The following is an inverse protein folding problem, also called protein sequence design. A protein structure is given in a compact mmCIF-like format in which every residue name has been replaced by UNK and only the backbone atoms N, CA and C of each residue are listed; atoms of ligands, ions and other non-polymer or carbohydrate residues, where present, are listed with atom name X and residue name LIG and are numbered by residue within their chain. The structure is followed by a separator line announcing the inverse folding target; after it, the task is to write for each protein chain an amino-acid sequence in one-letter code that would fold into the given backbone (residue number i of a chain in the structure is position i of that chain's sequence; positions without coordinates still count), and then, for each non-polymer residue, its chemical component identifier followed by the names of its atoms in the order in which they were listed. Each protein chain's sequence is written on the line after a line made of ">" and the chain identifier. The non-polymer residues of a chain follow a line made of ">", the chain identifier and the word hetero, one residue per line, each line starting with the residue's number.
data_IF_948429026633
#
_entry.id   IF_948429026633
#
_cell.length_a   1.000
_cell.length_b   1.000
_cell.length_c   1.000
_cell.angle_alpha   90.00
_cell.angle_beta   90.00
_cell.angle_gamma   90.00
#
_symmetry.space_group_name_H-M   'P 1'
#
loop_
_entity.id
_entity.type
_entity.pdbx_description
1 polymer ?
#
# COMPACT_ATOMS: atom_id res chain seq x y z
N UNK A 1 39.07 6.76 -13.71
CA UNK A 1 39.05 6.42 -12.08
C UNK A 1 38.15 5.22 -11.90
N UNK A 2 38.59 4.40 -10.58
CA UNK A 2 38.02 3.45 -10.83
C UNK A 2 36.69 2.91 -10.26
N UNK A 3 35.83 1.98 -10.88
CA UNK A 3 35.02 1.90 -11.19
C UNK A 3 34.81 0.88 -9.75
N UNK A 4 34.26 1.23 -8.45
CA UNK A 4 33.99 0.15 -7.46
C UNK A 4 32.79 -0.82 -7.77
N UNK A 5 33.09 -2.11 -8.06
CA UNK A 5 32.42 -3.43 -8.32
C UNK A 5 31.46 -3.19 -7.21
N UNK A 6 30.11 -2.69 -6.80
CA UNK A 6 29.58 -3.68 -5.86
C UNK A 6 28.93 -4.91 -5.83
N UNK A 7 29.76 -5.59 -4.87
CA UNK A 7 29.58 -7.22 -4.85
C UNK A 7 28.29 -7.41 -4.24
N UNK A 8 27.63 -7.72 -5.34
CA UNK A 8 26.33 -8.38 -5.63
C UNK A 8 25.97 -9.46 -5.30
N UNK A 9 25.39 -10.42 -4.30
CA UNK A 9 25.38 -12.29 -4.47
C UNK A 9 24.15 -12.64 -4.79
N UNK A 10 23.83 -12.96 -6.08
CA UNK A 10 22.61 -13.39 -6.88
C UNK A 10 22.84 -15.07 -6.26
N UNK A 11 21.87 -15.21 -5.74
CA UNK A 11 21.32 -16.92 -5.36
C UNK A 11 20.34 -17.28 -6.35
N UNK A 12 20.53 -18.12 -7.68
CA UNK A 12 19.68 -18.34 -8.64
C UNK A 12 19.30 -19.56 -8.11
N UNK A 13 18.41 -20.37 -7.38
CA UNK A 13 18.22 -21.51 -7.55
C UNK A 13 16.66 -21.83 -8.13
N UNK A 14 16.75 -23.16 -9.35
CA UNK A 14 15.35 -23.20 -9.67
C UNK A 14 14.30 -23.81 -8.19
N UNK A 15 13.47 -23.48 -8.64
CA UNK A 15 12.31 -23.54 -7.31
C UNK A 15 11.47 -25.28 -8.31
N UNK A 16 11.10 -25.63 -7.61
CA UNK A 16 10.29 -27.37 -8.18
C UNK A 16 9.11 -27.38 -9.06
N UNK A 17 9.55 -25.96 -10.00
CA UNK A 17 8.43 -25.48 -10.89
C UNK A 17 9.45 -24.40 -12.08
N UNK A 18 10.49 -24.46 -12.45
CA UNK A 18 10.83 -24.53 -13.78
C UNK A 18 11.42 -23.09 -13.69
N UNK A 19 10.80 -22.03 -13.10
CA UNK A 19 11.45 -20.50 -13.11
C UNK A 19 12.23 -20.23 -12.40
N UNK A 20 13.41 -19.26 -12.74
CA UNK A 20 14.57 -19.44 -11.33
C UNK A 20 14.18 -18.16 -10.90
N UNK A 21 13.78 -18.22 -9.81
CA UNK A 21 13.53 -16.55 -9.13
C UNK A 21 14.91 -16.59 -8.37
N UNK A 22 15.63 -14.82 -8.83
CA UNK A 22 16.39 -14.46 -8.09
C UNK A 22 15.65 -13.48 -7.33
N UNK A 23 16.72 -13.71 -5.53
CA UNK A 23 16.69 -12.95 -5.02
C UNK A 23 17.95 -12.24 -4.60
N UNK A 24 17.84 -10.67 -4.01
CA UNK A 24 19.08 -9.87 -3.68
C UNK A 24 19.08 -9.63 -2.19
N UNK A 25 20.43 -9.93 -1.79
CA UNK A 25 20.40 -9.91 -0.26
C UNK A 25 21.53 -8.37 -0.30
N UNK A 26 21.30 -7.80 0.84
CA UNK A 26 22.41 -7.00 1.35
C UNK A 26 23.66 -7.20 1.43
N UNK A 27 24.69 -7.09 1.55
CA UNK A 27 25.63 -6.89 1.75
C UNK A 27 26.29 -7.34 3.34
N UNK A 28 27.08 -9.16 3.55
CA UNK A 28 27.09 -9.72 4.58
C UNK A 28 26.05 -9.92 4.97
N UNK A 29 24.37 -10.11 4.78
CA UNK A 29 23.57 -10.82 5.03
C UNK A 29 23.51 -11.96 5.35
N UNK A 30 23.13 -12.66 6.79
CA UNK A 30 23.15 -14.10 7.30
C UNK A 30 21.49 -14.89 6.12
N UNK A 31 22.15 -16.30 5.61
CA UNK A 31 21.31 -16.23 4.21
C UNK A 31 19.42 -16.60 5.26
N UNK A 32 20.19 -17.05 6.54
CA UNK A 32 18.63 -17.26 7.35
C UNK A 32 19.06 -16.36 8.63
N UNK A 33 17.88 -16.10 9.35
CA UNK A 33 17.64 -15.81 10.69
C UNK A 33 18.59 -17.22 12.17
N UNK A 34 19.14 -16.39 13.16
CA UNK A 34 19.55 -17.30 13.95
C UNK A 34 18.35 -18.32 14.66
N UNK A 35 18.71 -19.50 14.72
CA UNK A 35 17.30 -20.57 15.46
C UNK A 35 17.14 -20.21 17.05
N UNK A 36 17.69 -19.01 17.96
CA UNK A 36 16.86 -18.73 18.68
C UNK A 36 15.45 -17.69 18.75
N UNK A 37 16.08 -16.90 17.28
CA UNK A 37 14.81 -16.15 16.95
C UNK A 37 13.88 -16.59 15.82
N UNK A 38 13.13 -17.50 16.56
CA UNK A 38 11.82 -18.43 15.69
C UNK A 38 10.80 -17.54 15.51
N UNK A 39 10.49 -16.46 15.85
CA UNK A 39 9.33 -15.37 15.29
C UNK A 39 9.07 -15.22 14.51
N UNK A 40 8.42 -15.34 13.61
CA UNK A 40 7.87 -15.00 11.89
C UNK A 40 7.08 -14.36 12.20
N UNK A 41 6.61 -12.84 11.24
CA UNK A 41 5.84 -12.31 10.97
C UNK A 41 5.96 -12.21 9.49
N UNK A 42 4.35 -12.49 8.77
CA UNK A 42 3.96 -12.48 7.60
C UNK A 42 2.78 -10.97 7.32
N UNK A 43 3.18 -10.42 6.31
CA UNK A 43 2.39 -9.43 6.31
C UNK A 43 2.06 -9.47 5.13
N UNK A 44 0.67 -9.46 4.42
CA UNK A 44 0.26 -10.02 2.99
C UNK A 44 -1.05 -9.43 2.86
N UNK A 45 -0.81 -7.74 1.95
CA UNK A 45 -1.20 -7.17 1.67
C UNK A 45 -1.82 -7.55 -0.03
N UNK A 46 -3.72 -7.80 -0.09
CA UNK A 46 -4.19 -7.98 -1.17
C UNK A 46 -4.68 -6.58 -1.67
N UNK A 47 -3.48 -5.93 -2.36
CA UNK A 47 -4.04 -4.68 -2.86
C UNK A 47 -5.42 -4.30 -3.46
N UNK A 48 -5.84 -3.34 -3.28
CA UNK A 48 -7.41 -3.12 -3.92
C UNK A 48 -8.50 -4.23 -3.50
N UNK A 49 -8.08 -4.94 -2.31
CA UNK A 49 -9.40 -5.74 -1.99
C UNK A 49 -10.18 -5.11 -1.08
N UNK A 50 -11.85 -5.39 -1.29
CA UNK A 50 -12.56 -4.90 -0.86
C UNK A 50 -13.08 -6.23 0.47
N UNK A 51 -13.47 -5.41 2.02
CA UNK A 51 -14.00 -6.42 2.61
C UNK A 51 -14.57 -7.14 2.35
N UNK A 52 -15.70 -6.51 1.26
CA UNK A 52 -17.40 -7.46 1.41
C UNK A 52 -16.68 -8.77 0.06
N UNK A 53 -15.80 -8.47 -0.82
CA UNK A 53 -14.97 -9.57 -1.28
C UNK A 53 -14.64 -10.79 -1.10
N UNK A 54 -14.18 -11.08 0.39
CA UNK A 54 -13.47 -12.10 0.94
C UNK A 54 -14.58 -12.84 1.55
N UNK A 55 -15.02 -14.01 0.87
CA UNK A 55 -16.05 -14.72 1.15
C UNK A 55 -16.11 -16.20 1.21
N UNK A 56 -16.88 -16.43 1.58
CA UNK A 56 -16.05 -18.64 1.58
C UNK A 56 -16.74 -19.22 0.00
N UNK A 57 -17.31 -18.50 -0.72
CA UNK A 57 -17.51 -18.97 -2.06
C UNK A 57 -16.50 -18.48 -3.09
N UNK A 58 -15.89 -17.32 -2.92
CA UNK A 58 -15.21 -16.86 -3.80
C UNK A 58 -13.26 -16.77 -3.36
N UNK A 59 -13.60 -17.02 -1.65
CA UNK A 59 -11.94 -16.54 -1.41
C UNK A 59 -11.93 -17.96 -0.27
N UNK A 60 -12.21 -19.05 -0.16
CA UNK A 60 -12.50 -19.78 0.43
C UNK A 60 -11.58 -20.29 1.80
N UNK A 61 -9.92 -19.47 1.06
CA UNK A 61 -9.02 -20.09 1.81
C UNK A 61 -8.76 -19.12 2.90
N UNK A 62 -8.91 -17.81 2.28
CA UNK A 62 -8.53 -16.48 2.62
C UNK A 62 -9.74 -15.84 4.01
N UNK A 63 -10.97 -16.45 3.68
CA UNK A 63 -12.46 -16.54 4.18
C UNK A 63 -11.88 -17.35 5.58
N UNK A 64 -11.80 -18.24 5.42
CA UNK A 64 -11.01 -19.32 6.52
C UNK A 64 -10.20 -19.24 7.48
N UNK A 65 -9.42 -18.73 7.15
CA UNK A 65 -8.04 -17.82 7.31
C UNK A 65 -8.25 -16.69 8.71
N UNK A 66 -9.22 -15.86 7.90
CA UNK A 66 -9.89 -15.12 8.57
C UNK A 66 -10.73 -15.12 9.94
N UNK A 67 -11.43 -16.47 9.66
CA UNK A 67 -12.22 -16.48 10.49
C UNK A 67 -11.59 -17.32 11.23
N UNK A 68 -10.51 -18.30 11.43
CA UNK A 68 -9.66 -18.88 12.15
C UNK A 68 -8.77 -17.46 13.10
N UNK A 69 -8.52 -16.73 13.17
CA UNK A 69 -7.47 -15.69 13.52
C UNK A 69 -8.54 -14.37 14.02
N UNK A 70 -7.59 -13.47 14.93
CA UNK A 70 -8.81 -12.22 15.06
C UNK A 70 -8.58 -11.10 13.77
N UNK A 71 -10.29 -10.84 13.99
CA UNK A 71 -10.83 -10.05 12.66
C UNK A 71 -11.41 -8.80 13.14
N UNK A 72 -10.66 -7.82 12.51
CA UNK A 72 -11.12 -6.35 12.50
C UNK A 72 -11.77 -6.32 10.91
N UNK A 73 -13.40 -6.12 11.35
CA UNK A 73 -14.30 -5.89 10.43
C UNK A 73 -14.41 -4.69 10.42
N UNK A 74 -13.98 -3.57 11.17
CA UNK A 74 -14.06 -2.13 10.70
C UNK A 74 -12.19 -1.78 11.11
N UNK A 75 -11.85 -1.65 9.41
CA UNK A 75 -10.68 -1.62 9.50
C UNK A 75 -10.50 -0.52 7.94
N UNK A 76 -9.71 0.38 8.03
CA UNK A 76 -9.65 1.58 6.89
C UNK A 76 -8.05 1.50 6.72
N UNK A 77 -8.18 2.36 5.36
CA UNK A 77 -6.83 2.98 4.72
C UNK A 77 -6.97 3.93 5.34
N UNK A 78 -6.31 5.16 4.88
CA UNK A 78 -5.75 6.18 5.44
C UNK A 78 -4.55 7.36 5.12
N UNK A 79 -4.66 8.55 5.27
CA UNK A 79 -5.66 9.69 5.02
C UNK A 79 -5.88 9.58 3.35
N UNK A 80 -4.93 9.02 2.18
CA UNK A 80 -5.37 9.45 1.05
C UNK A 80 -5.09 7.68 0.65
N UNK A 81 -6.41 6.94 0.24
CA UNK A 81 -6.53 5.66 0.05
C UNK A 81 -5.80 5.47 -1.03
N UNK A 82 -4.83 5.26 -1.24
CA UNK A 82 -3.37 4.87 -2.30
C UNK A 82 -2.74 3.94 -1.87
N UNK A 83 -2.12 3.26 -2.82
CA UNK A 83 -1.09 2.42 -2.56
C UNK A 83 -0.03 2.61 -2.11
N UNK A 84 0.69 3.60 -2.61
CA UNK A 84 2.08 3.93 -1.87
C UNK A 84 2.02 4.39 -0.10
N UNK A 85 1.10 5.65 -0.06
CA UNK A 85 1.39 6.06 1.15
C UNK A 85 0.74 5.22 1.84
N UNK A 86 -0.10 4.19 2.01
CA UNK A 86 -0.60 3.08 2.40
C UNK A 86 0.24 1.79 2.85
N UNK A 87 1.31 1.69 1.98
CA UNK A 87 2.03 0.85 2.36
C UNK A 87 3.22 0.94 2.88
N UNK A 88 3.50 2.53 2.82
CA UNK A 88 4.66 3.17 3.44
C UNK A 88 3.88 3.16 5.41
N UNK A 89 2.80 3.68 5.53
CA UNK A 89 2.08 3.64 6.40
C UNK A 89 2.04 2.41 7.31
N UNK A 90 1.98 1.61 7.05
CA UNK A 90 2.12 -0.11 7.14
C UNK A 90 3.44 -0.73 7.86
N UNK A 91 4.70 0.08 6.84
CA UNK A 91 5.55 -0.38 7.46
C UNK A 91 6.54 0.98 8.40
N UNK A 92 6.02 1.79 8.00
CA UNK A 92 6.70 3.05 9.28
C UNK A 92 5.72 3.45 10.35
N UNK A 93 4.50 3.27 10.25
CA UNK A 93 3.15 3.12 11.05
C UNK A 93 3.76 4.93 12.06
N UNK A 94 3.74 5.32 11.02
CA UNK A 94 3.69 7.38 11.37
C UNK A 94 2.98 7.36 9.76
N UNK A 95 2.21 8.40 10.10
CA UNK A 95 1.77 9.35 8.90
C UNK A 95 2.05 10.15 7.48
N UNK A 96 1.88 10.48 6.73
CA UNK A 96 2.26 11.23 5.66
C UNK A 96 3.81 12.83 6.13
N UNK A 97 2.56 13.22 7.05
CA UNK A 97 3.57 14.36 7.56
C UNK A 97 4.72 14.19 8.12
N UNK A 98 5.25 12.69 8.73
CA UNK A 98 6.98 11.98 8.84
C UNK A 98 6.88 11.24 8.09
N UNK A 99 6.22 10.59 7.28
CA UNK A 99 6.50 9.72 6.24
C UNK A 99 7.56 10.11 5.28
N UNK A 100 7.13 11.68 4.80
CA UNK A 100 6.76 12.39 3.71
C UNK A 100 6.16 11.52 2.24
N UNK A 101 5.53 10.43 2.42
CA UNK A 101 4.64 10.39 1.55
C UNK A 101 3.05 9.86 1.65
N UNK A 102 2.59 11.44 1.20
CA UNK A 102 0.85 11.34 1.40
C UNK A 102 -0.19 10.95 0.12
N UNK A 103 0.82 10.63 -0.91
CA UNK A 103 -0.06 10.27 -2.05
C UNK A 103 1.17 9.38 -3.21
N UNK A 104 0.72 8.79 -4.00
CA UNK A 104 0.95 8.01 -4.96
C UNK A 104 2.02 9.12 -5.77
N UNK A 105 1.34 10.13 -6.66
CA UNK A 105 2.12 11.00 -7.42
C UNK A 105 2.20 12.86 -6.56
N UNK A 106 3.32 13.51 -6.41
CA UNK A 106 3.00 15.01 -6.01
C UNK A 106 3.87 15.83 -7.03
N UNK A 107 3.52 17.16 -6.91
CA UNK A 107 4.17 17.92 -7.47
C UNK A 107 5.55 18.43 -6.87
N UNK A 108 6.72 17.98 -7.17
CA UNK A 108 8.15 18.14 -6.65
C UNK A 108 8.19 19.57 -7.16
N UNK A 109 8.03 20.45 -5.96
CA UNK A 109 8.45 22.02 -6.24
C UNK A 109 9.83 22.20 -6.51
N UNK A 110 10.67 21.27 -6.23
CA UNK A 110 12.07 21.55 -6.87
C UNK A 110 12.34 21.16 -7.95
N UNK A 111 11.98 20.38 -9.10
CA UNK A 111 11.61 19.93 -10.37
C UNK A 111 11.08 20.84 -11.14
N UNK A 112 10.15 21.25 -10.55
CA UNK A 112 8.85 21.65 -11.20
C UNK A 112 7.66 20.99 -11.76
N UNK A 113 7.48 19.39 -11.41
CA UNK A 113 6.62 18.50 -11.83
C UNK A 113 6.45 17.65 -11.11
N UNK A 114 4.86 17.26 -11.59
CA UNK A 114 4.17 16.13 -10.86
C UNK A 114 5.17 14.75 -11.36
N UNK A 115 5.32 14.49 -10.21
CA UNK A 115 6.39 12.73 -10.40
C UNK A 115 5.74 11.78 -8.96
N UNK A 116 5.57 10.82 -9.31
CA UNK A 116 5.66 9.44 -8.21
C UNK A 116 6.11 9.69 -7.56
N UNK A 117 6.24 9.04 -6.14
CA UNK A 117 6.65 8.77 -5.26
C UNK A 117 7.20 7.77 -4.76
N UNK A 118 8.20 7.26 -5.74
CA UNK A 118 8.91 5.82 -5.77
C UNK A 118 10.29 5.71 -5.81
N UNK A 119 10.72 6.73 -4.95
CA UNK A 119 12.23 6.56 -4.91
C UNK A 119 12.49 6.26 -3.32
N UNK A 120 13.16 6.03 -3.01
CA UNK A 120 14.14 5.28 -1.38
C UNK A 120 14.01 6.40 -0.79
N UNK A 121 14.45 7.56 -1.65
CA UNK A 121 14.46 8.79 -0.73
C UNK A 121 13.63 9.94 -0.69
N UNK A 122 12.58 9.47 -0.44
CA UNK A 122 10.98 10.05 -0.67
C UNK A 122 10.71 9.90 0.82
N UNK A 123 10.62 8.45 1.02
CA UNK A 123 10.52 7.96 2.34
C UNK A 123 11.43 8.50 3.95
N UNK A 124 10.90 9.54 4.21
CA UNK A 124 11.49 9.83 5.53
C UNK A 124 11.59 9.55 6.67
N UNK A 125 10.70 8.64 6.90
CA UNK A 125 10.46 7.61 8.75
C UNK A 125 11.27 6.37 8.01
N UNK A 126 12.36 5.85 9.62
CA UNK A 126 12.46 4.40 9.08
C UNK A 126 11.17 3.68 9.47
N UNK A 127 11.50 2.55 8.41
CA UNK A 127 10.41 1.72 8.53
C UNK A 127 10.85 0.16 9.75
N UNK A 128 9.55 -0.56 9.90
CA UNK A 128 9.75 -1.34 11.28
C UNK A 128 11.23 -2.61 10.11
N UNK A 129 11.02 -2.61 8.90
CA UNK A 129 11.67 -3.62 8.18
C UNK A 129 13.35 -3.59 8.09
N UNK A 130 13.69 -2.06 8.43
CA UNK A 130 14.99 -1.38 8.74
C UNK A 130 15.39 -1.52 10.12
N UNK A 131 14.10 -1.20 10.94
CA UNK A 131 14.55 -1.42 12.76
C UNK A 131 15.05 -2.90 12.99
N UNK A 132 14.02 -3.55 12.76
CA UNK A 132 14.39 -5.33 12.89
C UNK A 132 15.60 -6.13 12.56
N UNK A 133 15.95 -5.16 10.98
CA UNK A 133 17.49 -5.46 10.22
C UNK A 133 18.72 -5.08 11.41
N UNK A 134 18.22 -3.51 11.89
CA UNK A 134 19.37 -3.11 13.34
C UNK A 134 19.53 -3.55 14.45
N UNK A 135 18.28 -4.73 14.93
CA UNK A 135 18.47 -5.26 16.01
C UNK A 135 18.39 -7.06 15.58
N UNK A 136 18.90 -7.45 14.08
CA UNK A 136 19.38 -8.60 14.22
C UNK A 136 18.70 -9.77 14.04
N UNK A 137 17.32 -9.44 13.42
CA UNK A 137 16.21 -10.03 12.73
C UNK A 137 16.46 -9.90 11.15
N UNK A 138 16.43 -10.88 10.19
CA UNK A 138 16.24 -10.86 8.88
C UNK A 138 15.26 -10.71 8.60
N UNK A 139 14.92 -9.48 7.59
CA UNK A 139 13.97 -9.19 6.99
C UNK A 139 13.80 -9.33 4.78
N UNK A 140 12.34 -9.62 5.09
CA UNK A 140 12.48 -9.82 3.27
C UNK A 140 11.46 -8.90 3.07
N UNK A 141 11.45 -8.82 1.35
CA UNK A 141 10.66 -7.96 0.70
C UNK A 141 10.20 -8.21 -0.32
N UNK A 142 8.93 -8.71 -0.76
CA UNK A 142 8.61 -9.65 -1.95
C UNK A 142 6.67 -8.48 -2.84
N UNK A 143 7.43 -7.13 -3.93
CA UNK A 143 6.37 -6.50 -3.41
C UNK A 143 6.29 -6.38 -4.83
N UNK A 144 4.96 -6.37 -5.75
CA UNK A 144 4.33 -7.13 -7.48
C UNK A 144 4.75 -5.56 -8.17
N UNK A 145 4.46 -4.61 -7.50
CA UNK A 145 4.44 -2.90 -8.13
C UNK A 145 5.95 -2.44 -8.63
N UNK A 146 6.36 -1.80 -9.36
CA UNK A 146 7.47 -1.63 -9.63
C UNK A 146 7.71 -0.31 -8.60
N UNK A 147 7.05 0.38 -8.74
CA UNK A 147 6.95 1.83 -7.77
C UNK A 147 7.06 1.19 -6.06
N UNK A 148 6.59 0.35 -5.61
CA UNK A 148 6.09 -0.23 -4.69
C UNK A 148 7.90 -0.79 -4.08
N UNK A 149 8.79 -1.46 -4.93
CA UNK A 149 10.23 -2.05 -5.41
C UNK A 149 10.97 -0.54 -5.10
N UNK A 150 10.88 0.36 -5.71
CA UNK A 150 11.32 1.32 -5.70
C UNK A 150 11.34 2.20 -4.46
N UNK A 151 10.22 2.64 -3.76
CA UNK A 151 9.82 3.35 -2.60
C UNK A 151 10.67 2.48 -1.34
N UNK A 152 10.84 1.68 -1.19
CA UNK A 152 11.14 0.53 -0.29
C UNK A 152 12.65 0.08 -0.40
N UNK A 153 13.24 0.24 -1.42
CA UNK A 153 14.98 -0.01 -2.26
C UNK A 153 15.06 -1.05 -1.69
N UNK A 154 16.36 -1.24 -1.12
CA UNK A 154 17.60 -1.72 -0.53
C UNK A 154 16.86 -1.74 1.09
N UNK A 155 15.74 -1.21 1.49
CA UNK A 155 15.61 -1.78 2.88
C UNK A 155 15.63 -2.70 3.60
N UNK A 156 15.16 -3.85 3.11
CA UNK A 156 15.02 -5.52 3.37
C UNK A 156 16.71 -6.34 3.62
N UNK A 157 16.48 -7.14 4.47
CA UNK A 157 18.10 -7.67 4.21
C UNK A 157 17.72 -8.73 2.83
N UNK A 158 16.85 -9.23 2.19
CA UNK A 158 16.40 -9.79 1.02
C UNK A 158 15.23 -9.52 0.50
N UNK A 159 15.11 -9.44 -0.61
CA UNK A 159 14.61 -8.71 -1.72
C UNK A 159 14.30 -9.65 -2.83
N UNK A 160 13.12 -9.23 -3.45
CA UNK A 160 12.73 -9.55 -4.62
C UNK A 160 12.35 -8.34 -5.54
N UNK A 161 12.88 -8.32 -6.95
CA UNK A 161 13.15 -7.14 -8.01
C UNK A 161 11.78 -8.01 -8.64
N UNK A 162 10.37 -7.55 -8.92
CA UNK A 162 9.70 -8.12 -9.13
C UNK A 162 9.82 -8.23 -10.73
N UNK A 163 9.57 -9.50 -11.48
CA UNK A 163 9.70 -9.93 -12.45
C UNK A 163 8.68 -11.57 -13.13
N UNK A 164 7.83 -11.38 -13.67
CA UNK A 164 8.08 -10.92 -15.53
C UNK A 164 7.44 -9.16 -14.76
N UNK A 165 6.97 -8.31 -15.54
CA UNK A 165 6.14 -7.39 -15.44
C UNK A 165 5.39 -7.47 -16.61
N UNK A 166 4.09 -7.14 -16.43
CA UNK A 166 3.14 -7.55 -17.57
C UNK A 166 3.18 -5.61 -17.55
N UNK A 167 3.39 -5.30 -19.11
CA UNK A 167 3.66 -4.05 -20.06
C UNK A 167 2.12 -3.15 -19.44
N UNK A 168 2.55 -1.97 -19.30
CA UNK A 168 0.98 -1.01 -19.02
C UNK A 168 0.80 -1.31 -17.60
N UNK A 169 0.25 -2.85 -16.91
CA UNK A 169 -0.02 -2.54 -15.55
C UNK A 169 1.16 -2.08 -14.78
N UNK A 170 2.45 -2.55 -14.77
CA UNK A 170 3.15 -2.13 -14.05
C UNK A 170 3.48 -2.82 -13.09
N UNK A 171 3.33 -4.34 -13.17
CA UNK A 171 3.17 -4.54 -12.03
C UNK A 171 3.62 -6.35 -12.14
N UNK A 172 4.17 -7.59 -11.61
CA UNK A 172 4.28 -8.68 -11.79
C UNK A 172 3.19 -9.14 -11.64
N UNK A 173 2.19 -10.42 -11.92
CA UNK A 173 1.59 -11.39 -11.53
C UNK A 173 1.69 -12.38 -10.33
N UNK A 174 0.44 -12.08 -9.07
CA UNK A 174 0.68 -13.05 -8.01
C UNK A 174 1.26 -14.24 -8.18
N UNK A 175 1.06 -14.94 -9.17
CA UNK A 175 1.56 -16.54 -9.28
C UNK A 175 3.35 -16.09 -9.28
N UNK A 176 3.40 -14.88 -9.78
CA UNK A 176 4.74 -15.05 -9.91
C UNK A 176 5.43 -14.68 -8.37
N UNK A 177 4.75 -13.69 -7.70
CA UNK A 177 4.78 -12.81 -7.00
C UNK A 177 4.98 -13.69 -5.86
N UNK A 178 3.55 -14.98 -5.64
CA UNK A 178 3.70 -15.92 -4.81
C UNK A 178 4.59 -16.88 -4.84
N UNK A 179 5.38 -17.42 -5.94
CA UNK A 179 6.37 -17.77 -6.06
C UNK A 179 7.71 -17.52 -5.81
N UNK A 180 8.27 -16.04 -5.56
CA UNK A 180 8.66 -15.42 -5.16
C UNK A 180 8.79 -15.21 -3.69
N UNK A 181 7.71 -15.30 -3.25
CA UNK A 181 7.11 -15.52 -1.58
C UNK A 181 7.73 -16.91 -1.22
N UNK A 182 7.60 -17.86 -1.50
CA UNK A 182 7.78 -19.15 -1.71
C UNK A 182 9.63 -19.40 -1.73
N UNK A 183 9.80 -19.27 -3.01
CA UNK A 183 11.22 -18.97 -2.65
C UNK A 183 11.88 -18.34 -1.54
N UNK A 184 11.67 -17.39 -1.21
CA UNK A 184 12.46 -16.55 0.30
C UNK A 184 12.01 -16.92 1.35
N UNK A 185 10.93 -17.99 1.59
CA UNK A 185 10.38 -18.47 2.65
C UNK A 185 11.58 -19.55 2.61
N UNK A 186 11.77 -20.28 1.53
CA UNK A 186 12.65 -21.92 1.68
C UNK A 186 14.08 -21.51 1.65
N UNK A 187 14.35 -20.61 1.14
CA UNK A 187 15.92 -19.89 0.93
C UNK A 187 16.48 -19.35 2.17
N UNK A 188 15.43 -17.84 2.71
CA UNK A 188 15.80 -16.74 3.90
C UNK A 188 15.36 -16.93 4.73
N UNK A 189 13.82 -18.13 5.33
CA UNK A 189 12.81 -18.00 6.55
C UNK A 189 12.89 -16.45 7.12
N UNK A 190 12.76 -15.35 6.54
CA UNK A 190 12.97 -14.21 7.27
C UNK A 190 12.12 -14.01 8.21
N UNK A 191 12.44 -12.96 9.56
CA UNK A 191 11.59 -12.95 10.32
C UNK A 191 10.84 -12.00 10.54
N UNK A 192 10.95 -11.47 9.50
CA UNK A 192 9.58 -10.35 8.56
C UNK A 192 9.42 -10.62 7.15
N UNK A 193 8.42 -11.21 6.53
CA UNK A 193 8.02 -11.30 5.00
C UNK A 193 7.20 -9.74 4.85
N UNK A 194 7.37 -9.18 4.15
CA UNK A 194 6.07 -7.86 3.41
C UNK A 194 6.39 -8.22 2.36
N UNK A 195 4.67 -8.89 1.64
CA UNK A 195 4.31 -9.29 0.79
C UNK A 195 2.87 -8.89 -0.01
N UNK A 196 3.20 -8.27 -1.05
CA UNK A 196 2.54 -7.27 -1.71
C UNK A 196 1.84 -8.32 -3.01
N UNK A 197 0.17 -8.62 -2.94
CA UNK A 197 -0.16 -9.10 -3.86
C UNK A 197 -1.25 -8.14 -5.44
N UNK A 198 -0.47 -7.81 -6.16
CA UNK A 198 -1.33 -6.89 -7.38
C UNK A 198 -2.71 -6.98 -7.69
N UNK A 199 -2.43 -8.37 -8.72
CA UNK A 199 -3.59 -8.58 -9.50
C UNK A 199 -5.24 -8.33 -9.00
N UNK A 200 -5.67 -8.07 -7.90
CA UNK A 200 -7.21 -7.51 -7.80
C UNK A 200 -7.16 -6.05 -7.74
N UNK A 201 -5.99 -5.12 -7.88
CA UNK A 201 -6.11 -3.86 -7.66
C UNK A 201 -6.08 -3.61 -9.42
N UNK A 202 -5.40 -4.34 -9.87
CA UNK A 202 -4.92 -4.12 -11.55
C UNK A 202 -6.09 -4.36 -12.51
N UNK A 203 -6.42 -5.49 -11.71
CA UNK A 203 -8.36 -6.25 -12.76
C UNK A 203 -9.04 -5.43 -12.51
N UNK A 204 -8.85 -4.62 -11.01
CA UNK A 204 -10.39 -3.25 -10.74
C UNK A 204 -10.06 -2.17 -11.64
N UNK A 205 -8.51 -1.63 -11.93
CA UNK A 205 -8.60 -0.51 -12.56
C UNK A 205 -9.47 -1.23 -14.06
N UNK A 206 -8.83 -2.07 -14.36
CA UNK A 206 -9.36 -2.73 -15.97
C UNK A 206 -11.24 -2.32 -16.57
N UNK A 207 -12.12 -2.45 -15.15
CA UNK A 207 -13.25 -2.56 -15.56
C UNK A 207 -14.10 -1.47 -15.97
N UNK A 208 -13.77 -1.13 -17.46
CA UNK A 208 -14.22 -0.02 -18.34
C UNK A 208 -16.16 0.32 -18.26
N UNK A 209 -16.76 -0.84 -17.80
CA UNK A 209 -18.12 -0.48 -17.76
C UNK A 209 -19.34 -0.63 -16.91
N UNK A 210 -18.57 -1.10 -15.69
CA UNK A 210 -19.28 -1.09 -14.63
C UNK A 210 -20.30 -2.47 -15.42
N UNK A 211 -21.88 -2.79 -14.98
CA UNK A 211 -21.62 -4.25 -14.53
C UNK A 211 -21.78 -5.20 -15.37
N UNK A 212 -21.11 -5.54 -16.84
CA UNK A 212 -21.81 -6.78 -17.65
C UNK A 212 -20.57 -7.41 -17.80
N UNK A 213 -19.43 -6.86 -17.98
CA UNK A 213 -18.02 -7.63 -18.88
C UNK A 213 -16.69 -7.81 -18.18
N UNK A 214 -16.64 -7.36 -17.08
CA UNK A 214 -15.33 -7.39 -16.49
C UNK A 214 -15.21 -8.10 -14.92
N UNK A 215 -16.42 -8.09 -14.26
CA UNK A 215 -16.48 -8.48 -13.33
C UNK A 215 -16.14 -9.81 -13.30
N UNK A 216 -16.13 -11.18 -13.73
CA UNK A 216 -15.45 -12.21 -14.50
C UNK A 216 -14.45 -11.80 -13.75
N UNK A 217 -13.42 -11.05 -15.02
CA UNK A 217 -11.74 -11.22 -14.38
C UNK A 217 -11.20 -10.44 -12.74
N UNK A 218 -11.96 -9.88 -12.35
CA UNK A 218 -12.11 -9.24 -11.15
C UNK A 218 -12.15 -10.40 -9.93
N UNK A 219 -13.06 -11.03 -10.32
CA UNK A 219 -13.70 -12.24 -9.38
C UNK A 219 -12.38 -13.37 -10.11
N UNK A 220 -12.26 -13.96 -10.88
CA UNK A 220 -11.15 -14.84 -10.92
C UNK A 220 -9.32 -13.73 -10.59
N UNK A 221 -9.41 -12.86 -10.68
CA UNK A 221 -8.20 -12.25 -9.53
C UNK A 221 -8.53 -12.73 -8.42
N UNK A 222 -9.75 -12.33 -7.76
CA UNK A 222 -10.02 -12.86 -6.44
C UNK A 222 -9.71 -14.17 -5.73
N UNK A 223 -10.09 -14.91 -7.27
CA UNK A 223 -10.01 -16.17 -6.82
C UNK A 223 -8.28 -17.31 -7.03
N UNK A 224 -7.66 -16.34 -7.81
CA UNK A 224 -6.46 -16.67 -7.92
C UNK A 224 -5.55 -15.72 -6.80
N UNK A 225 -5.77 -15.33 -6.30
CA UNK A 225 -5.18 -14.70 -4.70
C UNK A 225 -5.70 -15.37 -3.61
N UNK A 226 -6.77 -15.80 -4.01
CA UNK A 226 -7.32 -16.62 -2.93
C UNK A 226 -6.08 -18.07 -2.61
N UNK A 227 -6.07 -18.94 -3.78
CA UNK A 227 -5.25 -19.88 -3.98
C UNK A 227 -3.35 -19.66 -3.54
N UNK A 228 -2.99 -18.63 -4.03
CA UNK A 228 -2.02 -18.28 -3.44
C UNK A 228 -1.80 -18.00 -2.22
N UNK A 229 -2.71 -16.99 -1.60
CA UNK A 229 -2.61 -17.20 -0.18
C UNK A 229 -2.80 -18.87 0.08
N UNK A 230 -3.57 -19.65 -0.10
CA UNK A 230 -3.71 -20.86 0.17
C UNK A 230 -1.97 -21.56 0.09
N UNK A 231 -1.77 -21.54 -1.04
CA UNK A 231 -0.25 -21.94 -0.93
C UNK A 231 0.87 -21.29 0.26
N UNK A 232 0.79 -20.35 0.46
CA UNK A 232 1.61 -19.72 1.31
C UNK A 232 1.18 -20.54 2.58
N UNK A 233 -0.06 -20.05 3.30
CA UNK A 233 -0.36 -21.23 4.50
C UNK A 233 -0.03 -22.55 4.72
N UNK A 234 -0.33 -23.20 3.49
CA UNK A 234 0.21 -24.39 3.01
C UNK A 234 1.65 -24.47 3.25
N UNK A 235 2.06 -24.20 2.78
CA UNK A 235 3.98 -24.29 2.75
C UNK A 235 4.46 -23.58 4.37
N UNK A 236 3.74 -22.75 5.25
CA UNK A 236 3.73 -22.91 5.81
C UNK A 236 3.63 -23.72 7.46
N UNK A 237 2.63 -24.39 7.33
CA UNK A 237 2.14 -25.47 7.86
C UNK A 237 3.16 -26.95 7.56
N UNK A 238 3.36 -26.91 6.12
CA UNK A 238 4.51 -28.09 6.11
C UNK A 238 5.90 -27.93 6.42
N UNK A 239 5.97 -26.70 6.43
CA UNK A 239 7.90 -26.49 6.98
C UNK A 239 7.42 -26.67 8.53
N UNK A 240 6.41 -26.91 9.14
CA UNK A 240 5.87 -26.97 10.83
C UNK A 240 6.50 -25.48 11.45
N UNK A 241 6.79 -24.00 10.32
CA UNK A 241 6.48 -23.05 10.70
C UNK A 241 5.25 -22.39 11.50
N UNK A 242 4.12 -22.67 10.89
CA UNK A 242 2.92 -22.19 11.36
C UNK A 242 2.56 -22.08 12.74
N UNK A 243 2.85 -22.68 13.62
CA UNK A 243 2.80 -22.47 15.27
C UNK A 243 3.84 -21.44 15.24
N UNK A 244 4.86 -20.83 15.44
CA UNK A 244 5.97 -19.76 15.52
C UNK A 244 5.38 -18.31 14.45
N UNK A 245 4.61 -18.42 13.76
CA UNK A 245 4.10 -17.43 12.38
C UNK A 245 3.06 -16.57 13.52
N UNK A 246 2.90 -15.04 13.41
CA UNK A 246 1.95 -14.18 13.08
C UNK A 246 1.84 -13.66 11.73
N UNK A 247 0.38 -13.91 10.87
CA UNK A 247 -0.28 -13.67 9.54
C UNK A 247 -0.93 -12.62 9.29
N UNK A 248 -0.79 -11.46 9.06
CA UNK A 248 -1.39 -9.76 9.18
C UNK A 248 -1.98 -9.93 7.80
N UNK A 249 -2.98 -10.25 7.26
CA UNK A 249 -3.76 -10.18 5.78
C UNK A 249 -4.63 -8.45 5.65
N UNK A 250 -4.51 -7.60 4.91
CA UNK A 250 -4.97 -6.85 4.95
C UNK A 250 -5.29 -6.16 3.32
N UNK A 251 -5.95 -5.17 2.80
CA UNK A 251 -5.52 -4.54 1.85
C UNK A 251 -5.24 -3.23 2.45
N UNK A 252 -4.26 -2.32 0.84
CA UNK A 252 -4.11 -1.01 1.46
C UNK A 252 -4.98 -0.03 0.78
N UNK A 253 -6.14 -0.19 0.21
CA UNK A 253 -7.27 0.55 0.11
C UNK A 253 -8.39 -0.21 -0.23
N UNK A 254 -9.05 -0.13 -0.71
CA UNK A 254 -10.71 -0.64 -1.48
C UNK A 254 -10.57 0.18 -3.06
N UNK A 255 -11.18 -0.61 -4.07
CA UNK A 255 -11.93 -0.42 -5.26
C UNK A 255 -13.04 0.30 -5.36
N UNK A 256 -13.25 1.25 -6.00
CA UNK A 256 -14.37 2.03 -6.66
C UNK A 256 -14.37 2.24 -8.13
N UNK A 257 -15.68 2.46 -9.08
CA UNK A 257 -15.86 2.46 -10.20
C UNK A 257 -16.72 3.73 -10.67
N UNK A 258 -16.02 4.53 -11.85
CA UNK A 258 -16.71 5.41 -11.93
C UNK A 258 -17.50 5.10 -13.32
N UNK A 259 -19.00 5.83 -13.88
CA UNK A 259 -19.58 5.53 -15.04
C UNK A 259 -18.71 6.52 -15.86
N UNK A 260 -18.70 6.63 -17.15
CA UNK A 260 -17.91 7.37 -18.27
C UNK A 260 -17.99 8.79 -18.06
N UNK A 261 -19.58 8.78 -17.88
CA UNK A 261 -19.97 10.24 -17.46
C UNK A 261 -19.73 10.50 -15.74
N UNK A 262 -19.17 10.19 -15.25
CA UNK A 262 -19.24 10.52 -14.00
C UNK A 262 -18.01 10.82 -13.75
N UNK A 263 -17.67 11.72 -14.34
CA UNK A 263 -15.57 12.59 -14.65
C UNK A 263 -15.59 13.60 -14.15
N UNK A 264 -15.11 14.44 -13.59
CA UNK A 264 -14.25 15.27 -13.00
C UNK A 264 -13.21 16.03 -13.22
N UNK A 265 -13.24 17.40 -13.74
CA UNK A 265 -12.27 18.07 -14.17
C UNK A 265 -11.93 19.16 -13.38
N UNK A 266 -11.08 19.38 -12.69
CA UNK A 266 -10.95 21.60 -12.03
C UNK A 266 -10.42 22.10 -12.73
N UNK A 267 -9.07 21.44 -13.09
CA UNK A 267 -8.62 22.84 -14.21
C UNK A 267 -9.19 23.34 -15.22
N UNK A 268 -10.16 23.20 -15.80
CA UNK A 268 -10.73 24.32 -16.75
C UNK A 268 -11.47 25.27 -15.97
N UNK A 269 -12.00 25.45 -14.87
CA UNK A 269 -12.63 26.03 -13.40
C UNK A 269 -11.42 26.46 -12.71
N UNK A 270 -10.61 26.19 -12.48
CA UNK A 270 -8.81 26.74 -12.11
C UNK A 270 -8.65 27.83 -13.06
N UNK A 271 -8.37 27.21 -14.29
CA UNK A 271 -8.15 28.43 -14.98
C UNK A 271 -8.52 29.50 -15.47
N UNK A 272 -10.17 29.43 -15.47
CA UNK A 272 -10.86 30.33 -15.84
C UNK A 272 -10.94 31.35 -14.63
N UNK A 273 -10.33 31.44 -12.98
CA UNK A 273 -10.28 31.99 -12.16
C UNK A 273 -9.17 33.00 -12.40
N UNK A 274 -9.17 34.39 -12.03
CA UNK A 274 -8.56 35.47 -13.03
C UNK A 274 -7.22 35.16 -11.68
N UNK A 275 -7.04 35.00 -10.48
CA UNK A 275 -6.16 34.78 -9.00
C UNK A 275 -5.60 33.31 -9.47
N UNK A 276 -6.12 32.29 -9.81
CA UNK A 276 -5.45 31.00 -9.61
C UNK A 276 -5.10 30.51 -10.95
N UNK A 277 -6.00 31.11 -12.33
CA UNK A 277 -5.39 31.14 -13.63
C UNK A 277 -3.42 31.18 -13.83
N UNK A 278 -3.51 29.68 -14.36
CA UNK A 278 -1.14 29.53 -14.61
C UNK A 278 -0.70 29.39 -12.99
N UNK A 279 -1.46 29.25 -12.18
CA UNK A 279 -0.70 29.49 -11.32
C UNK A 279 -1.18 28.13 -9.91
N UNK A 280 -1.57 27.22 -10.44
CA UNK A 280 -1.96 26.00 -9.67
C UNK A 280 -2.17 24.57 -10.54
N UNK A 281 -1.42 23.78 -9.79
CA UNK A 281 -1.03 22.51 -10.54
C UNK A 281 -1.74 21.72 -9.53
N UNK A 282 -2.47 20.73 -10.33
CA UNK A 282 -3.06 19.21 -9.85
C UNK A 282 -2.46 18.48 -10.28
N UNK A 283 -1.74 17.78 -8.83
CA UNK A 283 -1.11 16.07 -8.80
C UNK A 283 -2.33 15.34 -8.44
N UNK A 284 -2.36 14.17 -8.70
CA UNK A 284 -2.53 12.94 -8.77
C UNK A 284 -3.55 12.79 -9.52
N UNK A 285 -4.85 11.68 -9.43
CA UNK A 285 -5.76 11.80 -10.51
C UNK A 285 -6.79 9.84 -9.99
N UNK A 286 -8.01 10.21 -10.01
CA UNK A 286 -8.79 8.89 -9.46
C UNK A 286 -9.74 9.59 -8.43
N UNK A 287 -9.73 9.08 -7.32
CA UNK A 287 -10.15 9.18 -6.23
C UNK A 287 -10.04 10.95 -5.82
N UNK A 288 -8.68 10.99 -5.74
CA UNK A 288 -7.75 12.02 -4.92
C UNK A 288 -7.63 13.33 -5.56
N UNK A 289 -7.89 14.65 -5.66
CA UNK A 289 -7.04 15.13 -6.23
C UNK A 289 -6.01 15.98 -5.10
N UNK A 290 -4.61 16.39 -5.69
CA UNK A 290 -3.91 17.30 -4.41
C UNK A 290 -3.57 18.63 -5.52
N UNK A 291 -3.74 19.89 -4.87
CA UNK A 291 -3.71 21.19 -5.86
C UNK A 291 -2.62 21.96 -5.28
N UNK A 292 -1.56 22.34 -5.46
CA UNK A 292 -0.63 22.83 -5.19
C UNK A 292 -0.53 24.45 -5.79
N UNK A 293 -0.56 25.77 -5.06
CA UNK A 293 -0.43 26.89 -4.89
C UNK A 293 0.95 27.19 -5.87
N UNK A 294 1.34 27.91 -7.16
CA UNK A 294 2.72 28.05 -7.46
C UNK A 294 2.66 29.60 -7.55
N UNK A 295 2.09 30.40 -7.24
CA UNK A 295 2.31 32.10 -7.23
C UNK A 295 2.57 32.42 -5.68
N UNK A 296 2.55 34.18 -5.75
CA UNK A 296 2.94 34.67 -4.52
C UNK A 296 2.72 33.83 -3.37
N UNK A 297 3.17 33.95 -2.07
CA UNK A 297 3.36 33.44 -0.75
C UNK A 297 2.56 33.81 -0.20
N UNK A 298 2.14 35.71 -0.73
CA UNK A 298 1.29 36.47 0.37
C UNK A 298 -0.05 36.02 -0.56
N UNK A 299 -0.29 35.45 -1.54
CA UNK A 299 -1.56 35.37 -1.99
C UNK A 299 -1.83 34.02 -1.77
N UNK A 300 -1.07 33.14 -0.83
CA UNK A 300 -1.42 31.76 -0.68
C UNK A 300 -3.01 31.16 0.37
N UNK A 301 -3.19 31.95 1.02
CA UNK A 301 -4.74 31.98 1.87
C UNK A 301 -5.84 32.25 1.18
N UNK A 302 -5.69 33.24 -0.13
CA UNK A 302 -6.64 33.47 -0.80
C UNK A 302 -7.16 32.39 -2.16
N UNK A 303 -6.03 32.10 -2.30
CA UNK A 303 -6.00 31.34 -3.53
C UNK A 303 -6.18 29.95 -2.80
N UNK A 304 -5.82 29.13 -1.50
CA UNK A 304 -6.51 27.89 -0.88
C UNK A 304 -8.05 28.31 -0.68
N UNK A 305 -8.58 29.10 -0.20
CA UNK A 305 -9.86 29.15 -0.51
C UNK A 305 -10.46 29.63 -1.72
N UNK A 306 -10.44 29.90 -2.91
CA UNK A 306 -10.44 29.80 -4.01
C UNK A 306 -10.33 28.70 -4.84
N UNK A 307 -9.81 27.74 -4.41
CA UNK A 307 -9.19 26.54 -4.65
C UNK A 307 -10.28 25.66 -3.94
N UNK A 308 -10.45 25.29 -2.93
CA UNK A 308 -11.66 25.17 -2.23
C UNK A 308 -12.97 25.10 -2.81
N UNK A 309 -13.44 26.55 -2.52
CA UNK A 309 -14.81 27.09 -3.21
C UNK A 309 -14.86 26.63 -4.85
N UNK A 310 -13.90 26.25 -5.65
CA UNK A 310 -14.41 26.30 -7.00
C UNK A 310 -14.67 24.54 -6.98
N UNK A 311 -13.56 23.78 -6.21
CA UNK A 311 -13.77 22.02 -5.70
C UNK A 311 -15.26 22.30 -5.52
N UNK A 312 -15.58 22.69 -4.93
CA UNK A 312 -16.67 22.25 -3.74
C UNK A 312 -18.09 22.10 -4.48
N UNK A 313 -17.88 23.66 -5.53
CA UNK A 313 -18.82 23.71 -6.50
C UNK A 313 -18.82 22.96 -7.80
N UNK A 314 -17.70 21.78 -8.04
CA UNK A 314 -18.02 21.43 -8.98
C UNK A 314 -18.41 19.90 -8.76
N UNK A 315 -19.70 19.40 -9.77
CA UNK A 315 -20.33 18.42 -9.49
C UNK A 315 -19.52 17.25 -9.65
N UNK A 316 -20.03 16.07 -8.35
CA UNK A 316 -18.78 15.03 -8.20
C UNK A 316 -17.95 14.84 -6.93
N UNK A 317 -17.38 16.56 -6.70
CA UNK A 317 -16.81 16.30 -5.68
C UNK A 317 -17.61 16.17 -4.65
N UNK A 318 -16.66 15.45 -3.23
CA UNK A 318 -17.55 14.91 -2.01
C UNK A 318 -17.05 16.18 -0.89
N UNK A 319 -15.31 16.49 -1.04
CA UNK A 319 -15.08 17.58 -0.13
C UNK A 319 -13.57 17.92 -0.81
N UNK A 320 -13.48 19.04 -0.16
CA UNK A 320 -12.08 19.66 -0.29
C UNK A 320 -11.60 20.56 1.09
N UNK A 321 -10.31 20.25 0.99
CA UNK A 321 -9.59 20.26 2.52
C UNK A 321 -8.86 21.26 2.87
N UNK A 322 -8.29 22.37 3.31
CA UNK A 322 -7.01 22.72 3.63
C UNK A 322 -5.74 22.05 4.82
N UNK A 323 -5.08 21.20 4.17
CA UNK A 323 -4.20 20.54 4.93
C UNK A 323 -3.72 21.01 5.85
N UNK A 324 -3.50 22.44 6.13
CA UNK A 324 -3.40 22.65 7.52
C UNK A 324 -4.44 23.51 8.55
N UNK A 325 -5.37 23.27 8.16
CA UNK A 325 -6.46 22.89 8.95
C UNK A 325 -7.09 21.70 9.27
N UNK A 326 -7.01 20.85 8.43
CA UNK A 326 -7.75 19.62 8.60
C UNK A 326 -6.48 18.78 9.08
N UNK A 327 -7.08 18.36 10.76
CA UNK A 327 -5.97 17.47 11.32
C UNK A 327 -6.18 15.96 11.02
N UNK A 328 -6.94 15.55 10.49
CA UNK A 328 -6.92 14.47 10.35
C UNK A 328 -6.57 13.72 8.86
N UNK A 329 -5.74 14.58 7.79
CA UNK A 329 -5.15 14.39 6.82
C UNK A 329 -3.77 14.51 7.03
N UNK A 330 -3.04 15.41 8.28
CA UNK A 330 -1.99 15.48 8.42
C UNK A 330 -0.55 14.79 6.69
N UNK A 331 -1.33 15.12 5.58
CA UNK A 331 -0.55 15.29 4.48
C UNK A 331 1.20 15.53 4.51
N UNK A 332 1.34 16.53 5.71
CA UNK A 332 2.62 17.15 5.12
C UNK A 332 2.89 18.17 3.91
N UNK A 333 4.31 18.53 4.20
CA UNK A 333 4.49 19.75 3.19
C UNK A 333 4.85 19.42 1.59
N UNK A 334 4.43 18.39 1.69
CA UNK A 334 4.00 17.84 0.21
C UNK A 334 2.79 17.35 -0.10
N UNK A 335 1.93 17.71 0.56
CA UNK A 335 0.55 16.79 0.24
C UNK A 335 -0.52 18.04 -0.61
N UNK A 336 0.17 18.94 -1.05
CA UNK A 336 -0.94 20.07 -1.61
C UNK A 336 -1.47 20.87 -1.02
N UNK A 337 -1.59 21.83 -1.37
CA UNK A 337 -2.66 22.81 -0.34
C UNK A 337 -3.55 22.84 -0.33
N UNK A 338 -4.33 22.46 -1.04
CA UNK A 338 -5.82 21.92 -1.02
C UNK A 338 -5.87 19.98 -1.56
N UNK A 339 -6.67 19.12 -0.73
CA UNK A 339 -6.67 18.11 -1.14
C UNK A 339 -8.16 18.34 -1.11
N UNK A 340 -8.71 16.91 -2.26
CA UNK A 340 -10.27 16.75 -3.02
C UNK A 340 -10.01 15.57 -3.09
N UNK A 341 -11.39 15.42 -3.01
CA UNK A 341 -12.27 13.91 -2.98
C UNK A 341 -12.90 14.25 -3.48
N UNK A 342 -13.33 12.75 -4.13
CA UNK A 342 -14.73 12.78 -4.84
C UNK A 342 -15.57 12.07 -4.66
N UNK A 343 -17.22 11.96 -4.94
CA UNK A 343 -17.96 11.05 -4.51
C UNK A 343 -17.58 9.63 -4.57
N UNK A 344 -18.73 8.94 -3.82
CA UNK A 344 -18.58 7.67 -4.51
C UNK A 344 -19.12 7.30 -5.67
N UNK A 345 -18.80 6.44 -6.80
CA UNK A 345 -18.97 6.52 -8.28
C UNK A 345 -18.55 7.11 -9.04
N UNK A 346 -17.63 8.19 -8.90
CA UNK A 346 -16.83 9.36 -9.38
C UNK A 346 -15.23 9.48 -9.78
N UNK A 347 -14.75 10.02 -10.40
CA UNK A 347 -13.11 10.34 -10.59
C UNK A 347 -12.88 12.00 -11.33
N UNK A 348 -11.48 11.84 -10.39
CA UNK A 348 -11.05 13.27 -11.19
C UNK A 348 -10.21 12.27 -12.31
N UNK A 349 -9.88 13.50 -13.53
CA UNK A 349 -9.21 13.00 -14.66
C UNK A 349 -8.40 14.43 -15.49
N UNK A 350 -8.15 15.35 -14.26
CA UNK A 350 -7.06 16.48 -14.76
C UNK A 350 -5.99 15.98 -14.95
N UNK A 351 -5.92 17.09 -15.76
CA UNK A 351 -6.57 18.24 -16.44
C UNK A 351 -7.57 18.41 -17.68
N UNK A 352 -7.63 17.40 -17.84
CA UNK A 352 -9.32 17.30 -19.31
C UNK A 352 -9.92 15.80 -19.18
N UNK A 353 -11.45 16.11 -18.68
CA UNK A 353 -11.95 14.88 -18.76
C UNK A 353 -11.78 13.73 -19.35
N UNK A 354 -10.64 13.46 -20.44
CA UNK A 354 -10.17 12.20 -21.12
C UNK A 354 -8.74 11.63 -20.81
N UNK A 355 -8.00 12.80 -19.73
CA UNK A 355 -6.94 12.22 -19.07
C UNK A 355 -6.67 11.41 -18.56
N UNK A 356 -7.58 10.92 -17.57
CA UNK A 356 -7.36 9.95 -16.82
C UNK A 356 -8.47 8.60 -17.81
N UNK A 357 -8.38 8.05 -18.47
CA UNK A 357 -9.24 6.60 -19.05
C UNK A 357 -9.74 5.78 -18.26
N UNK A 358 -9.18 5.46 -16.98
CA UNK A 358 -9.19 4.74 -15.98
C UNK A 358 -10.58 4.35 -15.10
N UNK A 359 -11.53 3.87 -15.70
CA UNK A 359 -12.74 3.94 -14.78
C UNK A 359 -12.77 3.37 -13.37
N UNK A 360 -12.13 2.16 -13.05
CA UNK A 360 -11.92 1.63 -11.44
C UNK A 360 -10.86 2.88 -11.22
N UNK A 361 -10.76 3.04 -9.59
CA UNK A 361 -10.22 4.18 -9.24
C UNK A 361 -10.22 3.69 -7.15
N UNK A 362 -9.36 4.49 -7.14
CA UNK A 362 -9.45 4.36 -5.44
C UNK A 362 -8.80 6.18 -5.15
N UNK A 363 -8.32 6.13 -3.81
CA UNK A 363 -8.10 7.31 -3.29
C UNK A 363 -9.03 8.05 -2.38
N UNK A 364 -10.25 8.05 -2.41
CA UNK A 364 -11.58 8.83 -1.96
C UNK A 364 -12.31 8.14 -0.50
N UNK A 365 -12.65 8.63 -0.29
CA UNK A 365 -14.20 7.80 1.04
C UNK A 365 -14.53 6.62 0.79
N UNK A 366 -14.76 6.47 -0.09
CA UNK A 366 -15.85 5.14 -0.57
C UNK A 366 -14.74 4.32 0.05
N UNK A 367 -13.38 4.20 -1.21
CA UNK A 367 -12.34 3.22 -1.23
C UNK A 367 -11.36 3.25 0.63
N UNK A 368 -11.69 3.52 1.64
CA UNK A 368 -11.51 3.46 2.70
C UNK A 368 -11.93 2.15 3.63
N UNK A 369 -12.69 1.45 3.37
CA UNK A 369 -13.20 0.00 4.18
C UNK A 369 -12.00 -0.91 3.32
N UNK A 370 -11.03 -1.61 4.18
CA UNK A 370 -10.24 -2.62 3.54
C UNK A 370 -10.48 -3.60 4.55
N UNK A 371 -10.03 -5.23 4.43
CA UNK A 371 -9.93 -5.77 4.96
C UNK A 371 -8.72 -5.56 6.11
N UNK A 372 -8.95 -6.13 7.07
CA UNK A 372 -7.39 -6.48 7.81
C UNK A 372 -8.20 -7.60 8.92
N UNK A 373 -7.27 -8.51 9.34
CA UNK A 373 -7.09 -9.50 10.22
C UNK A 373 -5.73 -10.12 10.60
N UNK A 374 -5.68 -10.35 11.56
CA UNK A 374 -4.12 -11.67 12.44
C UNK A 374 -4.30 -12.87 12.37
N UNK A 375 -4.05 -13.65 11.51
CA UNK A 375 -4.07 -14.81 11.71
C UNK A 375 -2.62 -15.85 12.25
N UNK A 376 -2.15 -17.47 11.98
CA UNK A 376 -0.89 -17.65 12.70
C UNK A 376 -1.28 -18.89 13.65
N UNK A 377 -0.33 -19.45 14.13
CA UNK A 377 -0.19 -20.52 14.62
C UNK A 377 0.16 -20.05 16.61
N UNK A 378 1.20 -18.98 16.45
CA UNK A 378 1.74 -18.47 17.48
C UNK A 378 1.01 -17.98 18.30
N UNK A 379 1.42 -18.33 19.72
CA UNK A 379 -0.19 -17.83 20.97
C UNK A 379 -0.45 -16.81 20.80
N UNK A 380 0.53 -15.84 20.23
CA UNK A 380 -0.14 -14.26 20.35
C UNK A 380 -1.09 -13.64 19.75
N UNK A 381 -1.43 -15.10 18.74
CA UNK A 381 -2.47 -14.92 17.71
C UNK A 381 -4.17 -14.98 18.43
N UNK A 382 -5.39 -14.26 18.61
CA UNK A 382 -6.18 -14.84 19.20
C UNK A 382 -7.17 -15.56 18.07
N UNK A 383 -7.72 -17.04 18.19
CA UNK A 383 -8.32 -18.05 17.35
C UNK A 383 -9.46 -17.53 17.32
N UNK A 384 -10.17 -17.61 16.48
CA UNK A 384 -11.77 -17.21 15.98
C UNK A 384 -12.62 -16.17 16.47
N UNK A 385 -11.84 -15.24 16.70
CA UNK A 385 -12.77 -13.73 17.27
C UNK A 385 -12.54 -12.96 16.43
N UNK A 386 -13.14 -11.57 16.87
CA UNK A 386 -13.24 -10.61 16.48
C UNK A 386 -13.74 -9.13 17.03
N UNK A 387 -13.05 -8.15 16.56
CA UNK A 387 -11.93 -6.68 17.38
C UNK A 387 -13.10 -6.35 16.90
N UNK A 388 -13.97 -5.29 17.57
CA UNK A 388 -14.66 -3.84 17.61
C UNK A 388 -14.06 -2.94 17.26
N UNK A 389 -13.12 -2.65 17.78
CA UNK A 389 -11.70 -1.26 17.65
C UNK A 389 -11.55 -1.57 15.97
N UNK A 390 -11.62 -0.32 15.38
CA UNK A 390 -10.90 0.39 14.15
C UNK A 390 -9.38 -0.13 13.74
N UNK A 391 -9.16 -0.86 13.10
CA UNK A 391 -7.59 -0.91 12.84
C UNK A 391 -7.73 -0.10 11.34
N UNK A 392 -6.19 0.13 11.64
CA UNK A 392 -5.90 1.20 10.06
C UNK A 392 -4.53 0.48 9.89
N UNK A 393 -4.26 0.45 8.39
CA UNK A 393 -3.19 0.59 7.48
C UNK A 393 -1.38 0.78 8.33
N UNK A 394 -1.74 2.03 8.85
CA UNK A 394 -0.84 2.58 9.70
C UNK A 394 -0.19 1.47 11.26
N UNK A 395 -2.12 1.20 11.42
CA UNK A 395 -1.41 -0.30 12.83
C UNK A 395 -0.47 -1.36 12.95
N UNK A 396 0.14 -1.71 11.37
CA UNK A 396 1.15 -2.72 11.07
C UNK A 396 2.64 -2.99 11.91
N UNK A 397 2.64 -1.89 11.40
CA UNK A 397 4.55 -1.52 12.26
C UNK A 397 4.02 -1.90 13.83
N UNK A 398 3.54 -0.91 14.19
CA UNK A 398 3.40 -0.97 15.54
C UNK A 398 2.66 -2.47 16.35
N UNK A 399 1.82 -3.18 15.48
CA UNK A 399 1.97 -4.32 15.89
C UNK A 399 2.48 -5.55 15.81
N UNK A 400 3.78 -5.18 14.36
CA UNK A 400 4.79 -5.88 14.18
C UNK A 400 5.75 -5.64 15.52
N UNK A 401 6.43 -4.41 15.78
CA UNK A 401 7.23 -4.06 16.93
C UNK A 401 6.56 -4.89 18.74
N UNK A 402 5.75 -4.67 18.44
CA UNK A 402 4.80 -5.29 19.91
C UNK A 402 5.30 -7.21 19.20
N UNK A 403 5.09 -7.65 18.28
CA UNK A 403 5.06 -8.92 18.30
C UNK A 403 6.70 -9.55 18.66
N UNK A 404 7.52 -8.44 18.44
CA UNK A 404 8.83 -8.81 18.16
C UNK A 404 9.62 -8.07 19.40
N UNK A 405 9.03 -7.45 19.84
CA UNK A 405 9.05 -6.89 21.69
C UNK A 405 10.17 -5.59 21.22
N UNK A 406 10.13 -4.65 20.45
CA UNK A 406 11.28 -3.88 19.76
C UNK A 406 10.61 -2.71 20.69
N UNK A 407 10.77 -1.82 21.16
CA UNK A 407 10.37 -0.24 21.47
C UNK A 407 9.99 0.47 20.18
N UNK A 408 8.71 1.66 20.63
CA UNK A 408 8.37 2.43 19.39
C UNK A 408 9.54 3.36 18.96
N UNK A 409 9.46 3.96 17.45
CA UNK A 409 10.23 4.62 17.04
C UNK A 409 10.62 6.09 18.11
N UNK A 410 11.36 6.84 17.50
CA UNK A 410 11.44 8.50 18.33
C UNK A 410 9.90 8.79 17.75
N UNK A 411 9.40 9.43 18.79
CA UNK A 411 8.31 10.17 18.90
C UNK A 411 6.87 9.41 18.46
N UNK A 412 7.23 7.75 18.73
CA UNK A 412 5.95 6.88 19.04
C UNK A 412 5.52 7.11 17.77
N UNK A 413 4.81 5.63 17.60
CA UNK A 413 4.04 5.38 16.09
C UNK A 413 2.40 6.33 16.32
N UNK A 414 1.96 6.86 15.48
CA UNK A 414 0.55 7.07 15.33
C UNK A 414 -0.79 6.35 14.92
N UNK A 415 -0.28 4.84 15.09
CA UNK A 415 -0.81 3.54 14.82
C UNK A 415 -1.23 3.19 16.02
N UNK A 416 -0.94 1.58 16.33
CA UNK A 416 -1.37 0.72 17.95
C UNK A 416 -1.47 -0.44 17.57
N UNK A 417 -0.70 -1.17 18.43
CA UNK A 417 -0.93 -2.77 18.22
C UNK A 417 -2.47 -3.12 18.06
N UNK A 418 -2.20 -4.18 17.25
CA UNK A 418 -3.80 -4.57 17.19
C UNK A 418 -3.61 -6.31 17.62
N UNK A 419 -2.51 -6.53 18.51
CA UNK A 419 -2.37 -7.64 19.07
C UNK A 419 -2.52 -7.30 20.59
N UNK A 420 -3.38 -8.73 21.35
CA UNK A 420 -3.78 -8.14 23.02
C UNK A 420 -2.36 -8.03 23.41
N UNK A 421 -2.69 -7.30 24.60
CA UNK A 421 -1.97 -7.04 25.85
C UNK A 421 -1.09 -7.67 26.26
N UNK A 422 0.24 -8.27 26.32
CA UNK A 422 0.86 -9.08 26.77
C UNK A 422 0.37 -9.57 28.58
N UNK A 423 0.03 -10.49 28.76
CA UNK A 423 -0.54 -10.61 29.95
C UNK A 423 0.89 -11.02 31.43
#
# INVERSE_FOLDING_TARGET
>A
MSATLDRRSFITLAGAGGLAVTLSSAPGAAARPAADRLQRAYVLVLDGCRPDEITPLLMPRTSALRSSGLNHPYASSVPIMETIPNHVMMMTGVRPDRSGVPANSVYDRSLGVVRDLDKPSDLKARTVIERLGRDGFTTGTVLSKEYLYGIFGTRATHRWEPAPIVPVSGHAPDAFTMAATLAMLEQHDPNLMFVNLGDIDRMGHSDVTGPVDLRLLRQAALASTDLQVGRFVDALKAAGRWSQSLVIVLADHSMDWSRPDAVISLQPAVDADPLLAGKVVIADNGGADLLYWTGAAAQHDAAVARMIAIAQATPGVLSAHDPRRTTWLRTGPVGGDVVVFCRAGWRFSDPALHSNPIPGNHGHPATKPIPFFLAGGHPRVPRGASASAEARTIDVAPTLTDFFGLGAPKGGYDGQSRLPRRR
#
